data_IF_718531683974
#
_entry.id   IF_718531683974
#
_cell.length_a   1.000
_cell.length_b   1.000
_cell.length_c   1.000
_cell.angle_alpha   90.00
_cell.angle_beta   90.00
_cell.angle_gamma   90.00
#
_symmetry.space_group_name_H-M   'P 1'
#
loop_
_entity.id
_entity.type
_entity.pdbx_description
1 polymer ?
#
# COMPACT_ATOMS: atom_id res chain seq x y z
N UNK A 1 3.36 6.62 -19.03
CA UNK A 1 3.92 7.24 -17.95
C UNK A 1 3.36 6.14 -16.68
N UNK A 2 4.72 5.88 -15.63
CA UNK A 2 4.85 4.58 -14.46
C UNK A 2 3.30 5.04 -13.65
N UNK A 3 3.29 6.26 -13.35
CA UNK A 3 2.56 6.43 -12.12
C UNK A 3 0.64 6.47 -12.70
N UNK A 4 0.69 6.68 -13.66
CA UNK A 4 -0.76 6.04 -14.34
C UNK A 4 -0.87 5.04 -14.45
N UNK A 5 -0.38 4.39 -14.92
CA UNK A 5 -0.17 2.80 -15.00
C UNK A 5 -0.32 2.17 -13.62
N UNK A 6 0.16 2.81 -12.07
CA UNK A 6 0.23 2.52 -10.98
C UNK A 6 -0.98 2.64 -11.10
N UNK A 7 -1.50 3.46 -11.16
CA UNK A 7 -3.25 4.22 -10.69
C UNK A 7 -4.12 3.46 -11.61
N UNK A 8 -4.07 2.97 -12.43
CA UNK A 8 -4.94 2.51 -13.08
C UNK A 8 -5.32 1.30 -12.78
N UNK A 9 -5.35 0.87 -11.24
CA UNK A 9 -5.87 -0.92 -10.96
C UNK A 9 -6.57 -0.43 -9.52
N UNK A 10 -7.66 -1.12 -8.91
CA UNK A 10 -8.01 -0.95 -7.74
C UNK A 10 -7.59 -0.99 -6.80
N UNK A 11 -6.83 -2.11 -6.81
CA UNK A 11 -6.02 -2.98 -5.99
C UNK A 11 -4.78 -2.55 -5.58
N UNK A 12 -4.11 -1.69 -6.38
CA UNK A 12 -3.11 -0.92 -6.13
C UNK A 12 -3.79 0.77 -5.67
N UNK A 13 -4.97 0.77 -6.15
CA UNK A 13 -4.88 1.95 -4.86
C UNK A 13 -5.95 1.71 -3.60
N UNK A 14 -6.12 1.00 -3.36
CA UNK A 14 -6.33 0.32 -2.07
C UNK A 14 -4.93 0.10 -1.31
N UNK A 15 -4.36 -0.79 -1.93
CA UNK A 15 -3.01 -0.25 -1.43
C UNK A 15 -2.23 0.64 -1.09
N UNK A 16 -2.45 1.66 -1.40
CA UNK A 16 -2.14 3.63 -1.14
C UNK A 16 -2.88 3.93 -0.25
N UNK A 17 -4.50 3.61 -0.02
CA UNK A 17 -5.35 3.76 0.74
C UNK A 17 -4.80 3.21 2.05
N UNK A 18 -4.54 2.02 2.36
CA UNK A 18 -4.15 1.40 3.50
C UNK A 18 -2.91 1.59 4.09
N UNK A 19 -1.80 2.41 3.33
CA UNK A 19 -0.83 2.64 3.79
C UNK A 19 -0.63 3.95 4.47
N UNK A 20 -1.72 4.78 4.03
CA UNK A 20 -1.89 6.16 4.66
C UNK A 20 -2.31 5.91 6.54
N UNK A 21 -3.20 4.89 6.55
CA UNK A 21 -3.05 4.29 7.96
C UNK A 21 -1.54 3.76 8.71
N UNK A 22 -1.00 3.11 8.13
CA UNK A 22 0.36 2.80 8.84
C UNK A 22 1.25 1.96 7.83
N UNK A 23 2.26 1.94 8.22
CA UNK A 23 3.35 1.08 7.53
C UNK A 23 2.63 -0.68 7.39
N UNK A 24 3.54 -1.12 6.44
CA UNK A 24 2.32 -2.46 6.39
C UNK A 24 3.49 -3.33 5.27
N UNK A 25 3.80 -4.75 6.39
CA UNK A 25 4.53 -5.93 5.36
C UNK A 25 3.79 -6.45 4.31
N UNK A 26 4.09 -7.32 3.25
CA UNK A 26 3.80 -7.94 2.15
C UNK A 26 2.46 -8.80 2.83
N UNK A 27 2.49 -9.34 4.09
CA UNK A 27 2.04 -10.67 4.61
C UNK A 27 0.53 -9.42 4.81
N UNK A 28 0.58 -8.77 5.57
CA UNK A 28 -0.12 -8.11 5.82
C UNK A 28 -1.38 -7.60 4.58
N UNK A 29 -0.46 -6.93 4.08
CA UNK A 29 -1.70 -6.52 2.96
C UNK A 29 -1.84 -7.42 2.11
N UNK A 30 -1.63 -8.86 1.97
CA UNK A 30 -2.02 -9.98 1.50
C UNK A 30 -3.14 -10.61 2.38
N UNK A 31 -3.09 -10.67 3.72
CA UNK A 31 -4.55 -10.79 4.61
C UNK A 31 -5.36 -9.68 4.19
N UNK A 32 -5.23 -8.53 3.95
CA UNK A 32 -6.43 -7.30 4.15
C UNK A 32 -6.81 -7.82 2.44
N UNK A 33 -6.00 -8.08 1.34
CA UNK A 33 -6.95 -7.94 0.07
C UNK A 33 -7.12 -9.32 -0.39
N UNK A 34 -6.65 -10.95 0.33
CA UNK A 34 -7.01 -11.85 -0.21
C UNK A 34 -6.68 -11.78 -1.65
N UNK A 35 -5.32 -11.65 -1.62
CA UNK A 35 -5.06 -12.08 -3.24
C UNK A 35 -3.61 -12.89 -3.00
N UNK A 36 -2.89 -13.33 -3.54
CA UNK A 36 -2.02 -14.23 -3.83
C UNK A 36 -0.69 -13.51 -3.40
N UNK A 37 0.53 -13.86 -2.92
CA UNK A 37 1.46 -12.93 -2.54
C UNK A 37 2.28 -12.79 -3.81
N UNK A 38 2.73 -13.28 -4.78
CA UNK A 38 3.05 -12.98 -5.77
C UNK A 38 2.06 -11.69 -6.62
N UNK A 39 0.83 -11.72 -6.75
CA UNK A 39 -0.18 -10.98 -6.88
C UNK A 39 0.47 -9.36 -6.74
N UNK A 40 0.39 -9.52 -5.01
CA UNK A 40 0.51 -8.56 -4.14
C UNK A 40 1.74 -7.77 -4.25
N UNK A 41 2.97 -8.50 -4.44
CA UNK A 41 4.25 -8.29 -4.96
C UNK A 41 4.81 -7.73 -6.05
N UNK A 42 4.10 -8.03 -7.12
CA UNK A 42 3.83 -7.29 -8.62
C UNK A 42 3.41 -6.17 -8.43
N UNK A 43 2.37 -5.45 -7.58
CA UNK A 43 1.41 -4.49 -7.60
C UNK A 43 2.59 -3.31 -6.24
N UNK A 44 2.77 -4.35 -5.65
CA UNK A 44 3.98 -3.04 -4.86
C UNK A 44 4.97 -2.82 -5.71
N UNK A 45 5.45 -3.72 -6.94
CA UNK A 45 6.49 -3.40 -7.90
C UNK A 45 5.80 -1.93 -8.59
N UNK A 46 5.31 -2.44 -9.11
CA UNK A 46 4.83 -1.03 -10.14
C UNK A 46 4.61 -0.17 -9.21
N UNK A 47 3.64 0.34 -7.83
CA UNK A 47 3.78 1.28 -6.88
C UNK A 47 5.63 2.27 -6.74
N UNK A 48 6.03 1.41 -6.17
CA UNK A 48 7.68 1.66 -6.00
C UNK A 48 8.41 2.64 -7.16
N UNK A 49 7.88 1.52 -8.49
CA UNK A 49 8.43 1.78 -9.92
C UNK A 49 8.09 2.88 -10.16
N UNK A 50 6.66 3.94 -9.89
CA UNK A 50 6.83 5.12 -9.85
C UNK A 50 6.46 5.96 -8.77
N UNK A 51 7.56 5.64 -7.81
CA UNK A 51 7.83 6.52 -6.86
C UNK A 51 6.57 7.16 -5.65
N UNK A 52 5.62 5.84 -5.88
CA UNK A 52 4.98 6.51 -4.97
C UNK A 52 4.90 5.58 -3.49
N UNK A 53 5.57 4.54 -3.67
CA UNK A 53 6.12 3.91 -2.21
C UNK A 53 7.50 3.41 -2.22
N UNK A 54 7.63 3.47 -0.82
CA UNK A 54 9.84 3.10 -1.09
C UNK A 54 8.86 1.50 0.05
N UNK A 55 10.00 0.99 0.15
CA UNK A 55 10.02 -0.35 0.97
C UNK A 55 11.38 0.01 1.74
N UNK A 56 11.35 -0.32 3.20
CA UNK A 56 12.16 -0.71 4.08
C UNK A 56 12.43 -1.61 5.17
N UNK A 57 13.74 -2.49 5.34
CA UNK A 57 13.57 -3.40 6.13
C UNK A 57 14.23 -3.02 7.80
N UNK A 58 13.27 -3.68 8.51
CA UNK A 58 13.93 -3.84 9.60
C UNK A 58 13.89 -4.85 10.31
N UNK A 59 14.73 -5.14 10.89
CA UNK A 59 14.98 -7.34 11.09
C UNK A 59 14.76 -8.26 9.96
N UNK A 60 13.69 -8.58 10.50
CA UNK A 60 13.02 -9.90 9.74
C UNK A 60 12.08 -9.78 8.33
N UNK A 61 11.93 -8.61 8.55
CA UNK A 61 10.84 -7.81 8.40
C UNK A 61 10.98 -6.59 6.86
N UNK A 62 10.14 -6.74 5.78
CA UNK A 62 10.58 -5.64 5.14
C UNK A 62 9.03 -4.74 5.08
N UNK A 63 9.00 -4.08 5.45
CA UNK A 63 7.83 -2.72 5.50
C UNK A 63 7.78 -1.81 4.29
N UNK A 64 6.22 -1.57 3.57
CA UNK A 64 5.91 -0.93 2.91
C UNK A 64 5.76 0.47 3.30
N UNK A 65 5.91 2.04 2.68
CA UNK A 65 5.20 2.95 3.20
C UNK A 65 5.26 3.80 1.98
N UNK A 66 3.70 4.58 2.07
CA UNK A 66 4.04 5.85 1.48
C UNK A 66 5.28 7.02 1.36
N UNK A 67 6.01 7.20 -0.01
CA UNK A 67 7.24 7.66 -0.19
C UNK A 67 7.16 9.29 0.34
N UNK A 68 7.70 9.19 1.59
CA UNK A 68 7.99 10.82 2.19
C UNK A 68 8.86 11.50 2.01
N UNK A 69 9.64 11.47 0.82
CA UNK A 69 10.89 11.90 -0.11
C UNK A 69 9.84 12.22 -1.92
N UNK A 70 9.17 12.16 -2.05
CA UNK A 70 8.62 12.17 -3.10
C UNK A 70 8.92 13.44 -3.72
N UNK A 71 9.16 13.72 -4.47
CA UNK A 71 9.61 14.64 -5.62
C UNK A 71 8.26 15.17 -6.92
N UNK A 72 8.56 16.42 -7.26
CA UNK A 72 7.69 16.63 -8.22
C UNK A 72 6.62 16.20 -8.43
N UNK A 73 5.81 15.93 -9.16
CA UNK A 73 4.20 15.78 -9.47
C UNK A 73 3.98 14.70 -8.32
N UNK A 74 4.81 13.63 -8.12
CA UNK A 74 4.20 12.40 -7.33
C UNK A 74 4.12 13.29 -5.96
N UNK A 75 4.68 14.45 -5.19
CA UNK A 75 4.57 15.03 -3.99
C UNK A 75 3.25 15.76 -3.96
N UNK A 76 2.62 16.18 -4.88
CA UNK A 76 1.45 17.00 -5.12
C UNK A 76 0.31 16.28 -4.94
N UNK A 77 0.41 14.61 -5.87
CA UNK A 77 -0.16 13.94 -5.79
C UNK A 77 -0.79 12.88 -4.75
N UNK A 78 0.19 12.99 -3.73
CA UNK A 78 -0.04 11.75 -2.76
C UNK A 78 -1.09 12.99 -1.74
N UNK A 79 -0.82 14.20 -1.34
CA UNK A 79 -1.82 14.33 -0.69
C UNK A 79 -3.10 14.53 -1.17
N UNK A 80 -3.42 14.84 -2.31
CA UNK A 80 -5.03 14.31 -3.18
C UNK A 80 -5.12 13.61 -3.20
N UNK A 81 -4.72 11.68 -2.94
CA UNK A 81 -5.06 10.87 -2.76
C UNK A 81 -5.40 10.65 -1.33
N UNK A 82 -4.95 11.24 -0.33
CA UNK A 82 -5.36 11.34 0.88
C UNK A 82 -6.72 12.17 1.11
N UNK A 83 -7.09 12.59 0.22
CA UNK A 83 -8.44 13.60 0.45
C UNK A 83 -9.49 12.51 -0.46
N UNK A 84 -9.15 11.63 -1.20
CA UNK A 84 -9.93 10.82 -2.02
C UNK A 84 -10.42 9.81 -1.08
N UNK A 85 -12.01 9.48 -1.66
CA UNK A 85 -12.72 8.47 -1.27
C UNK A 85 -12.90 8.07 0.13
N UNK A 86 -13.10 9.16 0.94
CA UNK A 86 -13.29 9.14 2.58
C UNK A 86 -14.17 8.30 2.98
N UNK A 87 -15.22 7.80 2.02
CA UNK A 87 -16.39 7.11 2.71
C UNK A 87 -16.65 5.78 1.74
N UNK A 88 -15.81 5.45 1.09
CA UNK A 88 -15.97 4.17 -0.11
C UNK A 88 -15.95 3.26 0.95
N UNK A 89 -16.84 2.46 0.73
CA UNK A 89 -17.05 0.83 1.81
C UNK A 89 -15.98 0.37 1.29
N UNK A 90 -15.13 0.09 0.55
CA UNK A 90 -14.09 -0.76 0.14
C UNK A 90 -12.52 -0.54 1.13
N UNK A 91 -12.53 1.09 1.02
CA UNK A 91 -11.81 1.64 2.12
C UNK A 91 -11.80 1.86 3.44
N UNK A 92 -12.90 1.99 3.93
CA UNK A 92 -13.32 1.59 5.13
C UNK A 92 -12.97 0.40 5.32
N UNK A 93 -13.73 -0.80 4.86
CA UNK A 93 -13.28 -1.66 5.14
C UNK A 93 -12.10 -2.43 5.33
N UNK A 94 -11.38 -1.76 4.50
CA UNK A 94 -9.70 -2.13 4.21
C UNK A 94 -8.78 -1.72 5.56
N UNK A 95 -9.14 -0.23 5.89
CA UNK A 95 -8.67 0.67 7.00
C UNK A 95 -8.93 -0.28 8.55
N UNK A 96 -10.16 -0.55 8.43
CA UNK A 96 -10.65 -1.53 9.71
C UNK A 96 -9.91 -3.04 10.04
N UNK A 97 -9.63 -3.57 8.12
CA UNK A 97 -8.35 -4.53 8.67
C UNK A 97 -7.37 -4.63 8.96
N UNK A 98 -6.92 -3.33 7.74
CA UNK A 98 -5.30 -2.89 8.53
C UNK A 98 -5.30 -2.65 10.24
N UNK A 99 -6.04 -1.72 11.16
CA UNK A 99 -6.01 -1.78 12.44
C UNK A 99 -6.28 -3.47 12.95
N UNK A 100 -6.57 -4.22 12.50
CA UNK A 100 -6.86 -5.76 13.52
C UNK A 100 -5.53 -6.40 12.77
N UNK A 101 -5.18 -6.25 11.84
CA UNK A 101 -4.08 -7.32 11.26
C UNK A 101 -2.59 -7.24 12.24
N UNK A 102 -2.36 -8.49 12.52
CA UNK A 102 -0.98 -8.50 12.89
C UNK A 102 0.22 -9.77 12.40
N UNK A 103 1.16 -9.17 11.93
CA UNK A 103 2.05 -9.66 10.92
C UNK A 103 2.87 -10.83 11.71
N UNK A 104 2.74 -10.66 13.01
CA UNK A 104 3.25 -12.08 13.80
C UNK A 104 2.57 -13.21 14.44
N UNK A 105 0.96 -12.89 13.53
CA UNK A 105 0.05 -13.68 13.75
C UNK A 105 0.12 -14.53 12.44
N UNK A 106 0.11 -13.54 11.46
CA UNK A 106 -0.27 -14.32 9.99
C UNK A 106 0.88 -14.15 8.74
N UNK A 107 2.22 -13.99 9.28
CA UNK A 107 3.12 -13.65 9.17
C UNK A 107 4.51 -14.88 9.65
N UNK A 108 4.00 -15.94 9.63
CA UNK A 108 4.80 -17.05 9.95
C UNK A 108 6.33 -17.21 9.40
N UNK A 109 7.32 -16.59 10.08
CA UNK A 109 8.96 -16.96 9.32
C UNK A 109 9.48 -17.30 10.15
#
# INVERSE_FOLDING_TARGET
VKIFKALSDSNRLRILKMLEVRSLCVCEITEVLQLATSTVSKHLSLLRDADLILDRKEGKWVYFVLNPRAEKYVSELLPLIKKWLPNDPVVLQDRDKVARVDKETICKV
#
